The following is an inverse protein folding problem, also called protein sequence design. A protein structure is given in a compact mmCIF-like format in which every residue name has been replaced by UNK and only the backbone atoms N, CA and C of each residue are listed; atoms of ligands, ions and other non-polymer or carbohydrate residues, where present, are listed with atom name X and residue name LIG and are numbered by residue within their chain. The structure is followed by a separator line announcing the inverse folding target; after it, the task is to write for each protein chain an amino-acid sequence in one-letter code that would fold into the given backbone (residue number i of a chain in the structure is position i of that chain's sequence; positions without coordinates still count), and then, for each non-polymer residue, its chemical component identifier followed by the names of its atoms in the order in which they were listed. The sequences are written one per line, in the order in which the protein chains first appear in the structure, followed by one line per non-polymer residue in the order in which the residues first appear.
data_IF_567558188180
#
_entry.id   IF_567558188180
#
_cell.length_a   1.000
_cell.length_b   1.000
_cell.length_c   1.000
_cell.angle_alpha   90.00
_cell.angle_beta   90.00
_cell.angle_gamma   90.00
#
_symmetry.space_group_name_H-M   'P 1'
#
loop_
_entity.id
_entity.type
_entity.pdbx_description
1 polymer ?
#
# COMPACT_ATOMS: atom_id res chain seq x y z
N UNK A 1 -7.69 28.69 -6.33
CA UNK A 1 -8.30 27.94 -5.63
C UNK A 1 -7.01 28.08 -4.18
N UNK A 2 -7.87 28.15 -2.99
CA UNK A 2 -6.84 27.88 -1.71
C UNK A 2 -6.07 26.66 -1.90
N UNK A 3 -4.67 27.14 -1.46
CA UNK A 3 -3.90 25.39 -1.44
C UNK A 3 -4.91 24.31 -0.35
N UNK A 4 -5.27 23.82 -1.32
CA UNK A 4 -5.79 22.58 -0.71
C UNK A 4 -4.63 21.69 0.51
N UNK A 5 -4.68 21.11 1.88
CA UNK A 5 -4.75 20.62 2.75
C UNK A 5 -3.65 19.42 2.08
N UNK A 6 -2.44 19.20 2.93
CA UNK A 6 -1.64 18.05 2.26
C UNK A 6 -1.42 17.49 4.47
N UNK A 7 -1.20 15.75 3.80
CA UNK A 7 -0.90 15.16 4.71
C UNK A 7 0.35 15.50 5.41
N UNK A 8 1.23 16.93 5.21
CA UNK A 8 2.74 16.50 5.69
C UNK A 8 2.59 18.29 6.73
N UNK A 9 0.87 18.60 6.55
CA UNK A 9 0.92 19.62 7.76
C UNK A 9 0.18 19.36 8.78
N UNK A 10 -0.29 20.52 9.64
CA UNK A 10 -0.68 20.19 11.09
C UNK A 10 -1.99 19.26 10.96
N UNK A 11 -2.56 19.05 9.90
CA UNK A 11 -4.28 18.75 10.21
C UNK A 11 -3.66 17.37 9.27
N UNK A 12 -3.15 16.93 8.53
CA UNK A 12 -2.90 16.00 7.66
C UNK A 12 -2.10 14.93 8.97
N UNK A 13 -1.34 15.46 9.70
CA UNK A 13 -0.33 14.86 10.82
C UNK A 13 -1.43 14.68 12.10
N UNK A 14 -2.13 15.70 12.03
CA UNK A 14 -3.26 15.21 13.56
C UNK A 14 -4.46 13.92 12.97
N UNK A 15 -4.73 14.12 11.92
CA UNK A 15 -5.67 12.81 10.68
C UNK A 15 -4.83 11.63 11.14
N UNK A 16 -3.53 11.56 10.49
CA UNK A 16 -2.77 10.65 10.54
C UNK A 16 -2.62 9.70 11.41
N UNK A 17 -2.50 10.66 13.21
CA UNK A 17 -2.21 10.27 14.50
C UNK A 17 -3.92 9.65 14.89
N UNK A 18 -4.77 10.09 14.73
CA UNK A 18 -6.05 9.72 14.70
C UNK A 18 -6.15 8.42 14.22
N UNK A 19 -6.03 8.05 12.90
CA UNK A 19 -6.29 7.36 12.39
C UNK A 19 -5.27 6.02 12.62
N UNK A 20 -4.45 6.18 12.46
CA UNK A 20 -3.40 4.55 13.24
C UNK A 20 -3.46 4.90 14.55
N UNK A 21 -3.87 5.56 15.71
CA UNK A 21 -4.19 5.42 17.05
C UNK A 21 -5.36 4.26 17.16
N UNK A 22 -6.25 4.62 16.26
CA UNK A 22 -7.61 3.97 16.08
C UNK A 22 -7.36 2.61 15.47
N UNK A 23 -6.85 2.32 14.62
CA UNK A 23 -6.45 1.29 13.88
C UNK A 23 -5.59 0.36 14.56
N UNK A 24 -4.54 0.47 14.95
CA UNK A 24 -3.40 -0.14 15.55
C UNK A 24 -2.86 0.71 17.38
N UNK A 25 -4.13 0.21 18.33
CA UNK A 25 -4.16 0.96 19.55
C UNK A 25 -2.80 0.56 20.25
N UNK A 26 -2.41 -0.36 20.31
CA UNK A 26 -0.83 -0.93 20.51
C UNK A 26 0.18 0.30 20.33
N UNK A 27 -0.31 1.04 18.95
CA UNK A 27 1.07 2.16 18.72
C UNK A 27 0.31 3.63 19.40
N UNK A 28 0.57 3.44 20.24
CA UNK A 28 -0.09 4.26 21.54
C UNK A 28 0.95 5.89 21.29
N UNK A 29 1.66 6.06 20.82
CA UNK A 29 2.66 6.89 20.00
C UNK A 29 2.63 7.59 18.46
N UNK A 30 1.54 6.82 17.76
CA UNK A 30 1.32 7.10 16.48
C UNK A 30 2.54 6.06 15.86
N UNK A 31 2.94 6.66 14.71
CA UNK A 31 3.92 6.20 14.07
C UNK A 31 5.09 6.98 14.70
N UNK A 32 5.99 6.10 13.94
CA UNK A 32 7.86 6.55 14.58
C UNK A 32 8.16 7.20 13.39
N UNK A 33 9.33 8.02 13.89
CA UNK A 33 9.62 9.37 13.10
C UNK A 33 9.92 8.94 11.53
N UNK A 34 10.57 7.83 11.22
CA UNK A 34 11.02 7.06 10.35
C UNK A 34 9.93 7.18 9.06
N UNK A 35 8.73 6.67 9.60
CA UNK A 35 7.86 6.04 9.67
C UNK A 35 7.04 6.91 8.86
N UNK A 36 6.73 8.16 9.62
CA UNK A 36 5.91 9.69 9.10
C UNK A 36 6.88 10.09 7.90
N UNK A 37 8.31 10.21 8.10
CA UNK A 37 9.08 10.74 6.91
C UNK A 37 8.67 9.93 5.40
N UNK A 38 8.40 9.07 5.42
CA UNK A 38 7.75 7.88 4.37
C UNK A 38 6.57 7.99 3.73
N UNK A 39 5.48 7.82 5.09
CA UNK A 39 4.12 7.50 4.80
C UNK A 39 3.60 8.75 4.79
N UNK A 40 3.75 10.00 4.65
CA UNK A 40 3.18 11.14 4.44
C UNK A 40 3.06 12.43 3.43
N UNK A 41 5.28 12.01 2.70
CA UNK A 41 4.98 12.36 1.20
C UNK A 41 4.64 11.58 -0.14
N UNK A 42 4.51 10.39 0.66
CA UNK A 42 3.36 9.06 0.01
C UNK A 42 1.68 9.34 -0.18
N UNK A 43 1.82 9.58 0.72
CA UNK A 43 0.19 10.12 0.58
C UNK A 43 -0.10 11.57 0.29
N UNK A 44 0.86 12.43 0.01
CA UNK A 44 0.75 13.44 -0.83
C UNK A 44 1.06 13.09 -2.06
N UNK A 45 1.45 11.86 -2.79
CA UNK A 45 2.17 11.68 -4.10
C UNK A 45 3.51 12.40 -4.64
N UNK A 46 4.24 12.88 -3.30
CA UNK A 46 5.66 12.46 -4.08
C UNK A 46 6.75 11.53 -3.83
N UNK A 47 7.97 11.73 -4.68
CA UNK A 47 8.28 10.35 -5.01
C UNK A 47 9.53 10.58 -3.82
N UNK A 48 9.69 9.41 -2.96
CA UNK A 48 10.59 9.17 -2.00
C UNK A 48 11.27 8.20 -2.52
N UNK A 49 12.76 8.47 -2.46
CA UNK A 49 14.25 7.70 -2.15
C UNK A 49 14.44 7.38 -0.50
N UNK A 50 14.19 6.00 -0.49
CA UNK A 50 14.24 5.76 1.09
C UNK A 50 15.47 4.69 1.68
N UNK A 51 16.29 5.33 2.02
CA UNK A 51 17.44 4.58 2.65
C UNK A 51 17.96 4.17 4.12
N UNK A 52 16.95 3.21 4.88
CA UNK A 52 17.37 2.97 6.19
C UNK A 52 17.81 1.24 6.78
N UNK A 53 18.23 1.38 7.72
CA UNK A 53 18.88 -0.43 8.46
C UNK A 53 17.71 -0.84 8.04
N UNK A 54 17.91 -2.38 7.98
CA UNK A 54 16.72 -3.22 8.09
C UNK A 54 16.36 -3.58 9.50
N UNK A 55 14.98 -3.13 9.70
CA UNK A 55 14.29 -3.85 10.32
C UNK A 55 13.93 -2.07 11.17
N UNK A 56 13.89 -0.88 10.37
CA UNK A 56 13.45 0.55 10.83
C UNK A 56 12.30 1.04 10.08
N UNK A 57 11.40 -0.35 10.02
CA UNK A 57 10.01 -0.56 10.04
C UNK A 57 9.73 0.40 8.52
N UNK A 58 10.58 0.26 7.41
CA UNK A 58 10.35 0.95 6.13
C UNK A 58 8.90 0.09 5.62
N UNK A 59 7.87 -1.31 6.11
CA UNK A 59 7.26 -1.89 5.58
C UNK A 59 6.23 -1.30 5.87
N UNK A 60 6.06 -0.08 6.41
CA UNK A 60 4.83 0.93 6.78
C UNK A 60 4.64 1.47 5.62
N UNK A 61 5.45 1.92 4.45
CA UNK A 61 5.09 2.42 4.02
C UNK A 61 4.15 1.48 2.79
N UNK A 62 3.88 0.13 2.66
CA UNK A 62 3.31 -0.07 2.15
C UNK A 62 1.48 -0.22 2.65
N UNK A 63 1.22 -0.68 3.53
CA UNK A 63 0.71 -0.80 4.36
C UNK A 63 -0.28 0.44 5.13
N UNK A 64 0.25 1.60 5.87
CA UNK A 64 -0.14 2.38 6.38
C UNK A 64 -0.60 3.93 5.16
N UNK A 65 0.30 3.86 4.62
CA UNK A 65 -1.30 4.56 3.61
C UNK A 65 -2.24 3.83 3.06
N UNK A 66 -2.34 2.56 3.00
CA UNK A 66 -3.89 2.05 2.43
C UNK A 66 -4.57 2.23 3.67
N UNK A 67 -4.19 1.76 4.84
CA UNK A 67 -4.95 1.88 5.31
C UNK A 67 -5.28 3.48 6.11
N UNK A 68 -4.98 4.06 5.90
CA UNK A 68 -4.98 5.56 6.18
C UNK A 68 -5.91 6.01 4.87
N UNK A 69 -5.67 6.09 3.84
CA UNK A 69 -6.72 6.46 2.73
C UNK A 69 -8.12 5.67 2.91
N UNK A 70 -8.58 4.05 3.05
CA UNK A 70 -9.25 3.53 3.77
C UNK A 70 -10.19 4.15 4.63
N UNK A 71 -9.73 4.17 5.73
CA UNK A 71 -10.59 4.73 7.08
C UNK A 71 -11.08 6.24 6.42
N UNK A 72 -9.87 6.88 5.97
CA UNK A 72 -10.47 8.66 5.98
C UNK A 72 -11.61 8.48 4.74
N UNK A 73 -11.73 7.81 3.82
CA UNK A 73 -12.84 7.64 2.23
C UNK A 73 -14.25 7.25 3.27
N UNK A 74 -14.01 6.20 4.49
CA UNK A 74 -15.31 5.30 4.87
C UNK A 74 -15.78 6.19 5.62
N UNK A 75 -15.06 6.91 6.41
CA UNK A 75 -15.56 8.05 7.77
C UNK A 75 -15.10 9.42 7.06
N UNK A 76 -15.91 10.11 5.88
CA UNK A 76 -15.42 11.26 5.60
C UNK A 76 -16.50 12.07 6.46
N UNK A 77 -16.61 12.16 7.31
CA UNK A 77 -17.38 13.01 8.48
C UNK A 77 -16.58 12.83 9.87
N UNK A 78 -15.63 11.77 10.13
CA UNK A 78 -14.89 11.56 11.40
C UNK A 78 -13.76 12.84 10.84
N UNK A 79 -13.12 13.35 9.68
CA UNK A 79 -12.15 13.79 9.60
C UNK A 79 -12.02 15.23 8.86
N UNK A 80 -10.98 16.24 8.68
CA UNK A 80 -11.06 17.16 8.29
C UNK A 80 -11.15 17.19 6.45
N UNK A 81 -11.80 18.01 5.93
CA UNK A 81 -11.62 17.58 4.58
C UNK A 81 -10.82 18.51 3.76
N UNK A 82 -10.48 17.66 2.82
CA UNK A 82 -9.81 18.35 1.38
C UNK A 82 -8.15 17.79 1.89
N UNK A 83 -7.92 16.46 2.69
CA UNK A 83 -6.77 16.43 2.15
C UNK A 83 -7.07 15.58 1.28
N UNK A 84 -5.48 15.09 0.90
CA UNK A 84 -5.63 13.94 -0.88
C UNK A 84 -5.84 13.04 -0.62
N UNK A 85 -6.79 12.57 -1.71
CA UNK A 85 -7.43 11.24 -1.39
C UNK A 85 -7.29 9.99 -2.80
N UNK A 86 -7.57 9.11 -2.80
CA UNK A 86 -7.94 8.40 -4.08
C UNK A 86 -8.37 7.60 -3.54
N UNK A 87 -10.26 7.16 -4.17
CA UNK A 87 -11.29 6.56 -3.86
C UNK A 87 -11.10 5.04 -3.95
N UNK A 88 -9.85 4.17 -4.73
CA UNK A 88 -10.13 2.78 -4.28
C UNK A 88 -8.18 2.89 -4.27
N UNK A 89 -7.15 3.04 -3.37
CA UNK A 89 -6.07 3.47 -3.42
C UNK A 89 -5.23 2.10 -3.68
N UNK A 90 -4.61 2.69 -5.17
CA UNK A 90 -3.75 1.12 -5.05
C UNK A 90 -2.15 1.55 -5.10
N UNK A 91 -1.62 0.49 -4.12
CA UNK A 91 0.16 0.06 -4.34
C UNK A 91 0.43 -1.02 -4.98
N UNK A 92 1.50 -0.12 -6.25
CA UNK A 92 1.97 -1.14 -7.24
C UNK A 92 3.97 -1.34 -6.70
N UNK A 93 4.30 -2.67 -5.82
CA UNK A 93 5.83 -2.60 -5.36
C UNK A 93 6.33 -3.91 -6.96
N UNK A 94 7.41 -3.26 -7.07
CA UNK A 94 8.12 -4.25 -8.43
C UNK A 94 9.56 -4.80 -7.14
N UNK A 95 9.39 -6.22 -7.02
CA UNK A 95 10.31 -7.03 -6.37
C UNK A 95 11.14 -7.44 -7.03
N UNK A 96 12.57 -7.83 -6.77
CA UNK A 96 13.43 -8.40 -7.65
C UNK A 96 13.39 -10.18 -7.32
N UNK A 97 12.94 -10.34 -6.56
CA UNK A 97 12.53 -11.79 -6.15
C UNK A 97 11.08 -12.32 -5.76
N UNK A 98 11.05 -13.31 -6.17
CA UNK A 98 9.62 -14.05 -5.75
C UNK A 98 9.38 -14.41 -4.32
N UNK A 99 10.63 -14.13 -3.23
CA UNK A 99 10.60 -14.23 -2.26
C UNK A 99 10.51 -13.14 -1.45
N UNK A 100 10.45 -11.69 -2.15
CA UNK A 100 10.53 -10.76 -1.35
C UNK A 100 9.16 -10.58 -1.95
N UNK A 101 8.59 -10.44 -3.14
CA UNK A 101 7.08 -10.31 -2.99
C UNK A 101 6.44 -11.21 -1.87
N UNK A 102 6.54 -12.13 -1.75
CA UNK A 102 5.69 -13.30 -1.07
C UNK A 102 6.09 -12.80 0.31
N UNK A 103 7.05 -12.79 0.85
CA UNK A 103 6.82 -11.41 2.35
C UNK A 103 5.83 -10.58 2.77
N UNK A 104 6.33 -9.88 1.54
CA UNK A 104 5.12 -8.29 1.67
C UNK A 104 3.73 -8.80 1.49
N UNK A 105 3.42 -9.46 0.71
CA UNK A 105 1.92 -9.89 0.21
C UNK A 105 1.06 -10.67 1.73
N UNK A 106 2.12 -11.86 2.53
CA UNK A 106 2.35 -12.10 3.69
C UNK A 106 2.38 -10.99 4.73
N UNK A 107 3.13 -10.26 5.01
CA UNK A 107 3.21 -9.02 5.47
C UNK A 107 1.76 -8.46 5.55
N UNK A 108 1.31 -7.62 4.67
CA UNK A 108 -0.36 -6.92 4.47
C UNK A 108 -1.33 -7.87 4.37
N UNK A 109 -0.98 -9.55 4.18
CA UNK A 109 -2.58 -10.50 5.02
C UNK A 109 -3.00 -10.10 6.46
N UNK A 110 -1.69 -10.34 7.43
CA UNK A 110 -1.63 -10.56 8.13
C UNK A 110 -1.12 -9.57 9.06
N UNK A 111 -0.91 -8.33 8.30
CA UNK A 111 -0.59 -6.92 9.19
C UNK A 111 -1.78 -6.52 10.37
N UNK A 112 -1.68 -7.14 11.63
CA UNK A 112 -0.30 -6.60 12.35
C UNK A 112 0.15 -7.36 13.06
N UNK A 113 1.03 -8.15 13.08
CA UNK A 113 1.99 -8.88 13.48
C UNK A 113 3.42 -8.78 13.31
N UNK A 114 3.96 -7.79 14.02
CA UNK A 114 5.67 -8.77 14.48
C UNK A 114 5.80 -9.62 15.66
N UNK A 115 7.07 -10.31 15.97
CA UNK A 115 6.81 -11.91 15.67
C UNK A 115 6.19 -12.39 16.74
N UNK A 116 5.62 -11.45 17.50
CA UNK A 116 4.91 -11.65 19.22
C UNK A 116 3.08 -11.67 18.74
N UNK A 117 2.80 -12.75 18.90
CA UNK A 117 1.26 -13.34 19.39
C UNK A 117 0.13 -13.48 18.53
N UNK A 118 -0.40 -15.00 18.09
CA UNK A 118 -1.13 -15.56 17.06
C UNK A 118 -2.63 -15.14 18.13
N UNK A 119 -2.91 -13.79 19.26
CA UNK A 119 -4.46 -14.37 19.96
C UNK A 119 -4.92 -13.60 19.71
N UNK A 120 -5.00 -12.36 19.00
CA UNK A 120 -6.05 -11.55 18.56
C UNK A 120 -6.44 -11.55 17.31
N UNK A 121 -6.64 -12.21 16.70
CA UNK A 121 -7.13 -12.52 15.25
C UNK A 121 -8.53 -12.09 14.83
N UNK A 122 -9.06 -12.12 15.44
CA UNK A 122 -10.90 -11.50 15.24
C UNK A 122 -10.58 -10.02 15.45
N UNK A 123 -9.43 -8.95 15.83
CA UNK A 123 -9.24 -7.85 15.67
C UNK A 123 -8.67 -7.05 14.70
N UNK A 124 -8.20 -7.93 14.43
CA UNK A 124 -6.96 -7.80 13.39
C UNK A 124 -7.34 -7.88 11.35
N UNK A 125 -8.81 -8.16 11.32
CA UNK A 125 -9.62 -8.57 10.45
C UNK A 125 -9.48 -6.99 9.26
N UNK A 126 -10.06 -5.77 10.29
CA UNK A 126 -10.04 -4.69 9.70
C UNK A 126 -8.68 -4.08 9.24
N UNK A 127 -7.21 -4.70 9.50
CA UNK A 127 -5.85 -3.78 9.22
C UNK A 127 -5.57 -4.74 7.92
N UNK A 128 -6.55 -6.48 7.72
CA UNK A 128 -5.93 -6.84 6.16
C UNK A 128 -5.58 -5.66 4.85
N UNK A 129 -5.17 -6.14 3.86
CA UNK A 129 -4.90 -5.20 3.01
C UNK A 129 -4.87 -6.59 1.78
N UNK A 130 -6.03 -6.22 1.10
CA UNK A 130 -6.04 -7.58 -0.35
C UNK A 130 -4.52 -7.51 -1.29
N UNK A 131 -3.84 -8.43 -1.64
CA UNK A 131 -2.33 -8.53 -2.13
C UNK A 131 -1.93 -9.30 -2.69
N UNK A 132 -1.42 -9.45 -3.97
CA UNK A 132 -0.91 -10.52 -5.04
C UNK A 132 0.38 -10.23 -4.98
N UNK A 133 0.89 -11.67 -5.84
CA UNK A 133 2.30 -11.50 -6.33
C UNK A 133 1.60 -12.02 -8.14
N UNK A 134 1.96 -10.68 -8.91
CA UNK A 134 2.49 -10.71 -10.28
C UNK A 134 3.08 -10.93 -11.06
N UNK A 135 3.31 -12.53 -10.59
CA UNK A 135 4.47 -13.49 -10.95
C UNK A 135 3.93 -14.71 -12.10
N UNK A 136 4.64 -15.21 -12.67
CA UNK A 136 4.43 -15.95 -13.78
C UNK A 136 3.62 -17.38 -13.09
N UNK A 137 3.55 -18.12 -11.86
CA UNK A 137 2.46 -19.25 -11.41
C UNK A 137 1.13 -18.37 -11.48
N UNK A 138 1.43 -16.95 -11.02
CA UNK A 138 -0.81 -16.79 -10.33
C UNK A 138 -0.96 -16.41 -12.09
N UNK A 139 -0.11 -15.79 -13.05
CA UNK A 139 -1.02 -15.41 -14.42
C UNK A 139 -1.40 -16.81 -14.76
N UNK A 140 -0.64 -17.39 -14.73
CA UNK A 140 -0.65 -18.93 -15.41
C UNK A 140 -2.46 -19.95 -14.35
N UNK A 141 -2.11 -19.82 -13.53
CA UNK A 141 -3.31 -19.90 -12.16
C UNK A 141 -4.80 -18.89 -13.02
N UNK A 142 -4.86 -17.81 -12.72
CA UNK A 142 -5.70 -16.93 -13.21
C UNK A 142 -6.16 -17.77 -14.52
N UNK A 143 -5.04 -17.69 -15.52
CA UNK A 143 -5.62 -17.76 -17.39
C UNK A 143 -6.35 -19.52 -16.75
N UNK A 144 -5.87 -20.32 -15.91
CA UNK A 144 -6.38 -21.76 -15.85
C UNK A 144 -7.63 -21.69 -15.37
N UNK A 145 -8.25 -20.99 -14.54
CA UNK A 145 -9.08 -20.69 -14.10
C UNK A 145 -10.29 -19.92 -14.74
N UNK A 146 -9.93 -19.29 -15.45
CA UNK A 146 -10.70 -18.09 -16.60
C UNK A 146 -10.59 -17.27 -16.42
N UNK A 147 -9.91 -16.62 -15.42
CA UNK A 147 -9.89 -15.07 -14.64
C UNK A 147 -9.28 -14.54 -14.95
N UNK A 148 -10.38 -13.35 -15.61
CA UNK A 148 -9.35 -12.20 -16.29
C UNK A 148 -8.27 -11.09 -15.63
N UNK A 149 -7.86 -11.56 -14.45
CA UNK A 149 -6.69 -10.82 -13.67
C UNK A 149 -6.52 -8.87 -14.42
N UNK A 150 -6.10 -8.67 -15.83
CA UNK A 150 -6.20 -7.74 -16.00
C UNK A 150 -7.56 -6.40 -15.84
N UNK A 151 -8.58 -7.14 -16.01
CA UNK A 151 -9.60 -6.63 -16.12
C UNK A 151 -9.78 -6.01 -14.51
N UNK A 152 -9.91 -7.54 -13.02
CA UNK A 152 -10.11 -7.32 -12.04
C UNK A 152 -8.91 -5.93 -11.69
N UNK A 153 -8.14 -5.79 -11.97
CA UNK A 153 -6.75 -4.95 -11.56
C UNK A 153 -6.98 -3.71 -12.10
N UNK A 154 -7.69 -3.27 -13.15
CA UNK A 154 -8.06 -2.08 -13.75
C UNK A 154 -9.36 -1.50 -13.25
N UNK A 155 -10.46 -2.30 -12.44
CA UNK A 155 -11.41 -2.10 -11.95
C UNK A 155 -11.33 -1.50 -10.31
N UNK A 156 -9.89 -1.43 -10.08
CA UNK A 156 -9.57 -1.25 -8.28
C UNK A 156 -10.48 -1.59 -7.41
N UNK A 157 -11.22 -3.00 -7.58
CA UNK A 157 -12.15 -3.26 -6.85
C UNK A 157 -11.18 -4.42 -5.24
N UNK A 158 -10.75 -5.29 -6.00
CA UNK A 158 -10.43 -6.63 -5.36
C UNK A 158 -9.14 -6.58 -4.85
N UNK A 159 -8.11 -5.79 -5.47
CA UNK A 159 -6.70 -5.49 -4.73
C UNK A 159 -5.86 -4.37 -4.72
N UNK A 160 -5.39 -4.11 -3.24
CA UNK A 160 -4.93 -3.12 -2.94
C UNK A 160 -3.36 -2.89 -3.28
N UNK A 161 -2.53 -3.85 -2.96
CA UNK A 161 -1.52 -3.64 -3.06
C UNK A 161 -0.78 -4.99 -4.64
N UNK A 162 0.17 -4.69 -5.44
CA UNK A 162 0.16 -5.59 -6.26
C UNK A 162 1.60 -5.72 -6.53
N UNK A 163 2.34 -6.82 -5.93
CA UNK A 163 3.79 -6.86 -6.15
C UNK A 163 4.29 -8.15 -7.54
N UNK A 164 4.88 -6.72 -8.40
CA UNK A 164 5.16 -7.37 -9.66
C UNK A 164 6.42 -7.86 -10.03
N UNK A 165 6.62 -8.78 -10.66
CA UNK A 165 8.05 -9.41 -11.03
C UNK A 165 8.31 -8.68 -11.83
N UNK A 166 9.74 -7.71 -11.86
CA UNK A 166 10.09 -7.04 -13.41
C UNK A 166 10.42 -7.29 -14.76
N UNK A 167 10.31 -8.67 -14.98
CA UNK A 167 9.99 -9.28 -16.38
C UNK A 167 8.47 -9.04 -17.04
N UNK A 168 7.67 -8.80 -15.75
CA UNK A 168 6.36 -8.85 -16.50
C UNK A 168 6.02 -7.01 -16.43
N UNK A 169 7.14 -6.28 -16.49
CA UNK A 169 6.22 -4.60 -16.46
C UNK A 169 6.83 -4.81 -18.22
N UNK A 170 6.90 -5.42 -19.00
CA UNK A 170 7.19 -5.70 -20.30
C UNK A 170 5.51 -5.91 -21.36
N UNK A 171 5.09 -7.13 -20.32
CA UNK A 171 4.11 -7.41 -20.67
C UNK A 171 2.79 -6.39 -21.30
N UNK A 172 2.14 -7.00 -22.50
CA UNK A 172 0.93 -6.40 -23.22
C UNK A 172 0.30 -5.71 -22.43
N UNK A 173 -0.52 -6.98 -21.41
CA UNK A 173 -1.07 -7.11 -20.41
C UNK A 173 -1.15 -5.85 -19.53
N UNK A 174 0.65 -5.98 -18.86
CA UNK A 174 0.70 -4.85 -17.71
C UNK A 174 0.62 -3.27 -18.29
N UNK A 175 0.74 -3.60 -19.70
CA UNK A 175 0.74 -2.07 -20.12
C UNK A 175 -0.48 -1.30 -20.54
N UNK A 176 -1.54 -2.70 -20.73
CA UNK A 176 -3.09 -1.53 -20.57
C UNK A 176 -3.54 -1.73 -18.99
N UNK A 177 -3.38 -2.27 -18.19
CA UNK A 177 -3.34 -2.26 -16.95
C UNK A 177 -2.50 -0.56 -16.28
N UNK A 178 -1.76 -0.43 -16.67
CA UNK A 178 -0.97 1.09 -16.60
C UNK A 178 -1.59 2.11 -17.33
N UNK A 179 -2.41 1.64 -18.52
CA UNK A 179 -2.78 2.94 -19.18
C UNK A 179 -4.07 3.41 -19.10
N UNK A 180 -4.61 2.33 -17.85
CA UNK A 180 -6.03 2.52 -17.91
C UNK A 180 -6.58 3.99 -16.91
N UNK A 181 -7.30 4.49 -17.33
CA UNK A 181 -7.95 5.62 -16.55
C UNK A 181 -7.79 5.70 -14.99
N UNK A 182 -8.56 4.55 -15.32
CA UNK A 182 -8.96 4.17 -13.46
C UNK A 182 -8.26 3.77 -12.88
N UNK A 183 -6.92 3.10 -13.04
CA UNK A 183 -5.94 2.55 -12.49
C UNK A 183 -5.19 3.55 -12.02
N UNK A 184 -4.82 4.56 -13.18
CA UNK A 184 -3.69 5.67 -13.21
C UNK A 184 -4.14 6.44 -11.95
N UNK A 185 -6.02 6.72 -11.80
CA UNK A 185 -6.56 7.64 -11.00
C UNK A 185 -6.46 7.19 -9.58
N UNK A 186 -6.33 5.45 -9.38
CA UNK A 186 -6.13 5.07 -8.32
C UNK A 186 -4.56 4.50 -7.24
N UNK A 187 -3.80 4.61 -8.34
CA UNK A 187 -2.31 4.46 -7.96
C UNK A 187 -1.64 5.37 -7.07
N UNK A 188 -1.68 5.38 -5.79
CA UNK A 188 -1.37 6.10 -4.71
C UNK A 188 -0.10 5.77 -4.96
N UNK A 189 0.89 4.94 -4.94
CA UNK A 189 2.00 4.86 -5.15
C UNK A 189 2.84 3.65 -5.79
N UNK A 190 3.90 3.81 -6.47
CA UNK A 190 4.83 2.29 -7.09
C UNK A 190 5.99 2.64 -6.68
N UNK A 191 6.40 1.75 -5.96
CA UNK A 191 7.80 1.44 -5.23
C UNK A 191 8.72 0.22 -5.98
N UNK A 192 9.86 0.25 -5.99
CA UNK A 192 10.60 -0.25 -6.50
C UNK A 192 11.93 -0.74 -4.93
N UNK A 193 11.03 -2.20 -4.40
CA UNK A 193 12.13 -2.85 -3.01
C UNK A 193 13.34 -3.36 -3.99
N UNK A 194 14.27 -3.05 -2.44
CA UNK A 194 15.73 -3.81 -3.21
C UNK A 194 16.32 -3.63 -4.13
N UNK A 195 16.41 -1.97 -4.55
CA UNK A 195 17.31 -1.72 -5.73
C UNK A 195 18.26 -1.52 -5.60
N UNK A 196 19.42 -2.09 -4.43
CA UNK A 196 20.73 -1.97 -4.27
C UNK A 196 21.05 -3.34 -4.13
N UNK A 197 20.85 -3.98 -6.03
CA UNK A 197 21.57 -5.22 -6.30
C UNK A 197 22.61 -4.91 -6.97
N UNK A 198 24.04 -3.95 -6.16
CA UNK A 198 25.23 -4.53 -6.31
C UNK A 198 25.76 -4.71 -5.50
N UNK A 199 26.20 -6.32 -5.64
CA UNK A 199 27.54 -6.56 -5.52
C UNK A 199 27.84 -7.56 -6.52
#
# INVERSE_FOLDING_TARGET
MAPGHCWQDPVGLETINMIVKKLIPTWTNGLHAVQLELVLPILDGIDVLCCTETGDGKSAAFSIPMLVLREYNEHPEAYEAGLPTRARPIGVVITPTKGLADNIVCLLHVSVIGPLMAFEVHKLSNLHISSFSYCKETLTEARQAGIRLAEEIQECQKWQVICVDPEHLRDKEWRQITESLTFRANVLFACVDGVFHFV
#
